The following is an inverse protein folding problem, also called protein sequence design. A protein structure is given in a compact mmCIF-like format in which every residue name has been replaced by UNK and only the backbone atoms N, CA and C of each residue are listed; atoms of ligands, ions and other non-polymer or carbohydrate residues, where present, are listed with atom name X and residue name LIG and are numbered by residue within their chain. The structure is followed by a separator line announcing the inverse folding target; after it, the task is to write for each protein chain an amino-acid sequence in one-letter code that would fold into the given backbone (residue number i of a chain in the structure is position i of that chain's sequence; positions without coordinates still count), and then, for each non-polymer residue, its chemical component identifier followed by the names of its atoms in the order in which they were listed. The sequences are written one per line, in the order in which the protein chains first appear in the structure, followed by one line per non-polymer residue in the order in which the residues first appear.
data_IF_899953689411
#
_entry.id   IF_899953689411
#
_cell.length_a   1.000
_cell.length_b   1.000
_cell.length_c   1.000
_cell.angle_alpha   90.00
_cell.angle_beta   90.00
_cell.angle_gamma   90.00
#
_symmetry.space_group_name_H-M   'P 1'
#
loop_
_entity.id
_entity.type
_entity.pdbx_description
1 polymer ?
#
# COMPACT_ATOMS: atom_id res chain seq x y z
N UNK A 1 -2.18 -3.55 -15.91
CA UNK A 1 -1.56 -2.64 -15.00
C UNK A 1 -1.01 -3.20 -14.08
N UNK A 2 0.49 -2.62 -13.65
CA UNK A 2 0.97 -2.61 -12.62
C UNK A 2 0.83 -1.86 -11.24
N UNK A 3 0.74 -2.18 -10.27
CA UNK A 3 0.23 -1.58 -9.11
C UNK A 3 1.58 -0.67 -8.28
N UNK A 4 1.88 0.16 -7.84
CA UNK A 4 3.44 1.26 -7.42
C UNK A 4 3.70 -0.14 -6.25
N UNK A 5 2.91 -0.90 -5.74
CA UNK A 5 3.70 -1.52 -5.03
C UNK A 5 4.61 -3.01 -5.74
N UNK A 6 3.90 -3.12 -7.30
CA UNK A 6 4.61 -4.16 -7.74
C UNK A 6 5.67 -3.19 -8.61
N UNK A 7 5.49 -2.06 -8.67
CA UNK A 7 6.76 -1.39 -9.32
C UNK A 7 7.56 -1.27 -8.70
N UNK A 8 7.64 -0.98 -7.04
CA UNK A 8 8.20 -0.95 -6.48
C UNK A 8 9.49 -2.17 -6.34
N UNK A 9 8.90 -3.25 -6.47
CA UNK A 9 9.39 -4.83 -6.46
C UNK A 9 10.19 -4.32 -7.92
N UNK A 10 9.73 -4.24 -8.79
CA UNK A 10 10.38 -4.48 -9.90
C UNK A 10 11.64 -3.42 -10.15
N UNK A 11 11.52 -1.89 -9.53
CA UNK A 11 12.86 -1.13 -9.32
C UNK A 11 13.75 -1.79 -8.24
N UNK A 12 13.30 -3.01 -7.40
CA UNK A 12 14.13 -3.57 -6.94
C UNK A 12 15.51 -4.81 -7.38
N UNK A 13 14.59 -5.16 -8.55
CA UNK A 13 14.98 -6.45 -9.23
C UNK A 13 16.04 -5.72 -10.28
N UNK A 14 17.45 -6.88 -10.36
CA UNK A 14 18.46 -6.29 -11.30
C UNK A 14 17.86 -6.68 -12.39
N UNK A 15 17.97 -6.61 -13.78
CA UNK A 15 17.84 -6.98 -14.93
C UNK A 15 18.59 -7.97 -15.44
N UNK A 16 20.39 -8.13 -14.95
CA UNK A 16 21.46 -8.75 -15.22
C UNK A 16 21.37 -10.07 -14.80
N UNK A 17 20.98 -10.00 -13.51
CA UNK A 17 20.97 -11.17 -12.66
C UNK A 17 19.78 -12.01 -12.06
N UNK A 18 19.02 -11.05 -11.84
CA UNK A 18 17.67 -11.28 -11.58
C UNK A 18 17.63 -11.30 -9.98
N UNK A 19 19.06 -10.99 -9.45
CA UNK A 19 18.75 -10.14 -7.81
C UNK A 19 18.05 -9.56 -7.44
N UNK A 20 17.04 -9.15 -6.63
CA UNK A 20 16.63 -7.82 -6.10
C UNK A 20 17.78 -7.29 -4.88
N UNK A 21 17.55 -6.04 -5.11
CA UNK A 21 19.04 -4.73 -4.48
C UNK A 21 18.58 -5.21 -3.09
N UNK A 22 19.47 -5.32 -2.01
CA UNK A 22 19.22 -5.58 -0.57
C UNK A 22 19.33 -3.96 -0.21
N UNK A 23 17.79 -3.61 0.43
CA UNK A 23 17.77 -2.48 0.94
C UNK A 23 17.02 -3.29 2.43
N UNK A 24 16.71 -2.54 3.41
CA UNK A 24 16.41 -2.81 4.70
C UNK A 24 15.00 -2.98 4.56
N UNK A 25 14.65 -4.24 5.71
CA UNK A 25 13.30 -4.78 5.37
C UNK A 25 12.17 -3.67 5.52
N UNK A 26 12.80 -3.08 6.75
CA UNK A 26 11.52 -1.95 7.23
C UNK A 26 11.53 -0.82 6.21
N UNK A 27 12.53 -1.21 5.17
CA UNK A 27 12.21 0.45 4.08
C UNK A 27 11.21 -0.23 2.76
N UNK A 28 11.56 -1.84 3.04
CA UNK A 28 10.68 -2.45 1.87
C UNK A 28 8.97 -2.34 2.04
N UNK A 29 9.14 -2.84 2.99
CA UNK A 29 7.86 -3.05 3.68
C UNK A 29 6.60 -1.42 3.93
N UNK A 30 7.13 -0.95 4.26
CA UNK A 30 6.71 0.41 4.51
C UNK A 30 6.37 1.45 2.87
N UNK A 31 7.25 0.92 1.24
CA UNK A 31 7.49 1.29 0.32
C UNK A 31 6.08 0.83 -0.26
N UNK A 32 6.20 -0.60 -0.12
CA UNK A 32 4.91 -1.67 -0.45
C UNK A 32 3.85 -1.06 0.20
N UNK A 33 3.98 -0.81 1.16
CA UNK A 33 2.21 -0.18 2.22
C UNK A 33 2.19 1.31 1.51
N UNK A 34 2.94 2.19 1.47
CA UNK A 34 3.10 3.28 0.77
C UNK A 34 2.53 3.28 -1.03
N UNK A 35 2.43 2.02 -1.44
CA UNK A 35 2.34 1.84 -3.15
C UNK A 35 0.88 1.73 -2.59
N UNK A 36 0.20 0.51 -1.83
CA UNK A 36 -1.27 0.05 -2.17
C UNK A 36 -1.97 1.34 -1.27
N UNK A 37 -1.55 2.26 -0.50
CA UNK A 37 -2.36 3.28 -0.49
C UNK A 37 -2.35 4.20 -1.09
N UNK A 38 -1.44 4.71 -2.01
CA UNK A 38 -1.18 5.53 -3.17
C UNK A 38 -2.44 4.65 -4.79
N UNK A 39 -2.31 3.76 -4.99
CA UNK A 39 -2.94 2.50 -5.54
C UNK A 39 -4.50 3.00 -4.94
N UNK A 40 -4.86 2.47 -3.85
CA UNK A 40 -6.47 3.06 -3.01
C UNK A 40 -6.79 4.11 -3.37
N UNK A 41 -5.95 5.29 -3.19
CA UNK A 41 -5.88 6.71 -4.14
C UNK A 41 -6.05 6.93 -4.41
N UNK A 42 -5.55 6.54 -6.26
CA UNK A 42 -6.16 6.67 -7.22
C UNK A 42 -7.39 6.13 -7.87
N UNK A 43 -7.57 4.77 -7.17
CA UNK A 43 -8.81 4.37 -7.41
C UNK A 43 -9.84 4.77 -6.64
N UNK A 44 -9.58 6.26 -6.20
CA UNK A 44 -10.81 7.02 -5.09
C UNK A 44 -11.76 6.02 -3.97
N UNK A 45 -10.44 4.87 -3.69
CA UNK A 45 -11.65 4.72 -2.37
C UNK A 45 -10.62 4.91 -0.75
N UNK A 46 -9.61 5.79 -0.94
CA UNK A 46 -9.75 6.57 -0.11
C UNK A 46 -8.69 8.17 -0.60
N UNK A 47 -8.90 8.93 0.47
CA UNK A 47 -8.44 10.42 0.20
C UNK A 47 -6.79 10.53 1.70
N UNK A 48 -6.17 11.46 1.52
CA UNK A 48 -5.25 11.55 2.34
C UNK A 48 -4.92 13.06 2.61
N UNK A 49 -5.04 13.65 3.88
CA UNK A 49 -4.58 14.70 3.99
C UNK A 49 -3.55 14.92 5.04
N UNK A 50 -2.80 15.99 5.27
CA UNK A 50 -1.68 15.64 5.99
C UNK A 50 -1.69 15.18 7.38
N UNK A 51 -3.25 15.10 8.19
CA UNK A 51 -3.83 14.78 9.98
C UNK A 51 -4.14 13.39 9.46
N UNK A 52 -4.86 13.12 8.62
CA UNK A 52 -5.82 11.86 8.43
C UNK A 52 -6.11 11.28 7.46
N UNK A 53 -6.36 10.03 7.36
CA UNK A 53 -6.74 9.40 6.02
C UNK A 53 -8.28 9.04 6.12
N UNK A 54 -9.14 9.49 4.89
CA UNK A 54 -10.54 9.58 4.79
C UNK A 54 -10.72 8.57 4.10
N UNK A 55 -11.97 7.60 4.30
CA UNK A 55 -12.73 6.45 3.42
C UNK A 55 -12.97 7.44 2.60
N UNK A 56 -13.16 7.34 1.02
CA UNK A 56 -14.22 7.81 0.17
C UNK A 56 -15.04 6.97 -0.43
N UNK A 57 -14.80 5.80 -0.51
CA UNK A 57 -15.49 4.39 -0.88
C UNK A 57 -15.20 3.13 -0.68
N UNK A 58 -15.68 2.32 0.01
CA UNK A 58 -15.79 0.49 0.42
C UNK A 58 -16.11 -0.07 -0.25
N UNK A 59 -16.70 0.20 -2.01
CA UNK A 59 -16.57 -0.64 -2.80
C UNK A 59 -15.32 -1.38 -2.90
N UNK A 60 -14.88 -2.60 -3.12
CA UNK A 60 -13.74 -3.55 -3.50
C UNK A 60 -13.60 -2.88 -4.75
N UNK A 61 -12.44 -3.14 -4.94
CA UNK A 61 -11.59 -2.95 -6.46
C UNK A 61 -11.53 -3.94 -7.05
N UNK A 62 -12.06 -5.37 -6.28
CA UNK A 62 -11.51 -6.06 -7.29
C UNK A 62 -9.88 -6.65 -7.36
N UNK A 63 -9.26 -5.87 -6.61
CA UNK A 63 -7.88 -6.28 -6.43
C UNK A 63 -7.52 -6.82 -5.69
N UNK A 64 -6.92 -7.63 -5.34
CA UNK A 64 -6.67 -9.15 -3.97
C UNK A 64 -5.48 -8.59 -3.45
N UNK A 65 -5.28 -7.52 -3.90
CA UNK A 65 -3.69 -6.20 -2.85
C UNK A 65 -4.08 -5.80 -2.35
N UNK A 66 -5.15 -4.87 -3.62
CA UNK A 66 -5.94 -3.67 -2.42
C UNK A 66 -7.11 -3.79 -1.84
N UNK A 67 -8.04 -4.84 -1.98
CA UNK A 67 -8.71 -5.11 -1.07
C UNK A 67 -8.69 -5.38 0.35
N UNK A 68 -8.05 -6.14 0.85
CA UNK A 68 -7.22 -6.77 1.93
C UNK A 68 -7.41 -5.22 2.84
N UNK A 69 -6.69 -4.35 2.41
CA UNK A 69 -6.18 -3.36 3.54
C UNK A 69 -7.65 -1.94 3.36
N UNK A 70 -8.41 -2.12 2.01
CA UNK A 70 -9.38 -1.32 1.75
C UNK A 70 -10.84 -1.80 3.06
N UNK A 71 -10.94 -3.20 2.94
CA UNK A 71 -11.94 -3.67 4.20
C UNK A 71 -11.12 -3.62 5.21
N UNK A 72 -9.90 -3.18 6.03
CA UNK A 72 -9.68 -2.71 7.45
C UNK A 72 -9.59 -1.14 7.39
N UNK A 73 -9.56 -0.68 6.72
CA UNK A 73 -9.89 0.96 6.89
C UNK A 73 -10.97 1.03 6.44
N UNK A 74 -12.22 0.64 5.84
CA UNK A 74 -13.64 0.73 6.12
C UNK A 74 -13.95 -0.20 7.75
N UNK A 75 -13.09 -1.20 7.87
CA UNK A 75 -13.74 -1.50 9.46
C UNK A 75 -13.41 -0.65 10.59
N UNK A 76 -12.09 0.43 10.65
CA UNK A 76 -11.95 1.20 11.51
C UNK A 76 -12.81 2.72 11.67
N UNK A 77 -11.93 3.07 13.17
CA UNK A 77 -12.30 4.42 12.93
C UNK A 77 -11.55 5.66 12.50
N UNK A 78 -11.94 6.58 11.92
CA UNK A 78 -10.91 7.72 11.55
C UNK A 78 -9.56 8.12 12.12
N UNK A 79 -8.28 7.13 11.18
CA UNK A 79 -6.98 7.36 11.66
C UNK A 79 -6.21 7.97 10.65
N UNK A 80 -4.94 8.33 11.57
CA UNK A 80 -4.09 9.19 10.45
C UNK A 80 -3.13 8.37 9.53
N UNK A 81 -2.68 8.74 8.48
CA UNK A 81 -1.96 7.85 7.09
C UNK A 81 -0.78 7.35 8.04
N UNK A 82 -0.10 7.97 9.07
CA UNK A 82 0.93 7.17 9.83
C UNK A 82 0.63 5.81 10.46
N UNK A 83 -0.60 5.62 11.10
CA UNK A 83 -1.59 4.76 11.83
C UNK A 83 -1.56 3.60 10.29
N UNK A 84 -1.75 3.94 9.14
CA UNK A 84 -2.16 2.74 8.46
C UNK A 84 -0.90 2.39 7.75
N UNK A 85 0.03 3.13 7.46
CA UNK A 85 1.65 2.82 7.03
C UNK A 85 2.22 1.76 7.79
N UNK A 86 1.93 2.04 9.04
CA UNK A 86 2.48 0.90 10.51
C UNK A 86 1.79 -0.92 10.11
N UNK A 87 0.11 -0.75 10.35
CA UNK A 87 -0.93 -0.94 10.41
C UNK A 87 -1.17 -2.20 8.73
N UNK A 88 -0.33 -1.70 7.73
CA UNK A 88 -0.19 -2.45 6.42
C UNK A 88 1.02 -3.01 6.05
N UNK A 89 2.22 -2.83 6.65
CA UNK A 89 3.40 -3.37 6.95
C UNK A 89 3.06 -4.99 7.42
N UNK A 90 2.46 -5.00 8.23
CA UNK A 90 1.95 -6.40 9.12
C UNK A 90 1.32 -7.33 8.37
N UNK A 91 0.94 -6.92 6.95
CA UNK A 91 -0.07 -7.74 6.05
C UNK A 91 0.92 -7.74 4.74
N UNK A 92 2.02 -7.60 4.24
CA UNK A 92 2.67 -7.42 3.71
C UNK A 92 3.71 -8.79 3.09
N UNK A 93 3.78 -9.86 4.76
CA UNK A 93 4.52 -11.30 4.58
C UNK A 93 3.61 -11.95 4.57
#
# INVERSE_FOLDING_TARGET
MLRFAEEVILLLLNDGDGRFARVPKWSLDYALAGGVLMDLALENRIDTDLENMLLIDSTPTGDGLLDPTLEEIAAGTNRTTSYWLEQTEDKAD
#
